data_IF_564121592109
#
_entry.id   IF_564121592109
#
_cell.length_a   1.000
_cell.length_b   1.000
_cell.length_c   1.000
_cell.angle_alpha   90.00
_cell.angle_beta   90.00
_cell.angle_gamma   90.00
#
_symmetry.space_group_name_H-M   'P 1'
#
loop_
_entity.id
_entity.type
_entity.pdbx_description
1 polymer ?
#
# COMPACT_ATOMS: atom_id res chain seq x y z
N UNK A 1 -63.43 27.36 -32.51
CA UNK A 1 -62.47 26.15 -32.08
C UNK A 1 -61.96 26.38 -30.89
N UNK A 2 -62.37 25.10 -30.46
CA UNK A 2 -61.86 24.56 -28.62
C UNK A 2 -60.46 24.71 -28.16
N UNK A 3 -60.74 24.74 -27.00
CA UNK A 3 -60.10 25.25 -26.21
C UNK A 3 -58.64 24.39 -25.84
N UNK A 4 -57.82 24.98 -25.54
CA UNK A 4 -55.91 24.27 -25.01
C UNK A 4 -56.23 22.63 -23.75
N UNK A 5 -54.99 21.94 -24.45
CA UNK A 5 -55.20 20.99 -23.39
C UNK A 5 -53.92 20.10 -23.96
N UNK A 6 -52.63 20.17 -23.17
CA UNK A 6 -52.51 19.10 -22.01
C UNK A 6 -51.18 19.86 -21.50
N UNK A 7 -51.20 20.29 -20.09
CA UNK A 7 -49.55 19.79 -19.29
C UNK A 7 -48.93 18.35 -19.35
N UNK A 8 -48.46 18.01 -19.41
CA UNK A 8 -46.87 17.01 -18.58
C UNK A 8 -45.77 17.06 -18.64
N UNK A 9 -45.51 17.96 -17.81
CA UNK A 9 -43.84 17.69 -17.39
C UNK A 9 -43.85 16.55 -16.66
N UNK A 10 -42.82 15.40 -16.92
CA UNK A 10 -42.51 14.09 -16.42
C UNK A 10 -41.44 13.93 -16.48
N UNK A 11 -39.98 14.43 -15.89
CA UNK A 11 -38.99 13.99 -15.27
C UNK A 11 -38.61 12.68 -15.84
N UNK A 12 -36.99 12.72 -16.70
CA UNK A 12 -36.34 12.40 -17.22
C UNK A 12 -35.11 12.58 -16.19
N UNK A 13 -34.79 12.10 -15.00
CA UNK A 13 -34.02 12.35 -13.76
C UNK A 13 -33.53 11.27 -13.52
N UNK A 14 -32.95 10.05 -14.15
CA UNK A 14 -32.12 9.05 -13.65
C UNK A 14 -30.60 8.46 -14.96
N UNK A 15 -29.53 9.64 -14.55
CA UNK A 15 -28.71 9.03 -14.90
C UNK A 15 -27.28 9.63 -14.44
N UNK A 16 -27.28 9.79 -12.88
CA UNK A 16 -26.61 9.92 -12.33
C UNK A 16 -25.69 8.85 -11.05
N UNK A 17 -25.83 7.44 -11.39
CA UNK A 17 -26.21 6.86 -10.34
C UNK A 17 -24.96 5.48 -10.47
N UNK A 18 -23.77 6.17 -11.88
CA UNK A 18 -22.45 5.16 -12.17
C UNK A 18 -21.10 5.88 -12.26
N UNK A 19 -21.20 6.59 -11.33
CA UNK A 19 -20.02 7.47 -11.30
C UNK A 19 -19.41 7.63 -9.75
N UNK A 20 -19.77 6.57 -9.20
CA UNK A 20 -19.55 6.67 -7.92
C UNK A 20 -17.95 5.61 -8.07
N UNK A 21 -16.87 6.46 -8.26
CA UNK A 21 -15.23 6.06 -7.85
C UNK A 21 -15.40 4.95 -7.11
N UNK A 22 -15.34 3.60 -7.80
CA UNK A 22 -14.85 2.24 -7.19
C UNK A 22 -14.02 2.40 -6.12
N UNK A 23 -15.08 1.49 -5.22
CA UNK A 23 -14.68 1.03 -3.60
C UNK A 23 -13.50 0.07 -4.17
N UNK A 24 -12.24 0.28 -2.75
CA UNK A 24 -11.08 -0.90 -3.32
C UNK A 24 -11.50 -1.99 -2.67
N UNK A 25 -11.19 -3.08 -4.35
CA UNK A 25 -11.39 -4.53 -4.03
C UNK A 25 -10.39 -5.57 -4.13
N UNK A 26 -9.84 -6.41 -3.52
CA UNK A 26 -8.87 -7.51 -3.72
C UNK A 26 -8.78 -7.61 -4.77
N UNK A 27 -7.47 -7.98 -5.58
CA UNK A 27 -7.41 -8.91 -7.05
C UNK A 27 -7.58 -9.63 -6.79
N UNK A 28 -8.30 -10.48 -7.56
CA UNK A 28 -8.26 -11.79 -7.91
C UNK A 28 -6.87 -12.45 -7.95
N UNK A 29 -7.31 -13.72 -7.40
CA UNK A 29 -6.06 -14.93 -7.52
C UNK A 29 -4.98 -14.86 -8.60
N UNK A 30 -6.03 -14.50 -9.76
CA UNK A 30 -5.21 -14.98 -10.85
C UNK A 30 -4.20 -13.81 -11.44
N UNK A 31 -5.18 -12.56 -11.22
CA UNK A 31 -4.48 -10.92 -11.28
C UNK A 31 -3.13 -11.03 -10.36
N UNK A 32 -3.84 -11.27 -9.37
CA UNK A 32 -2.70 -11.28 -8.13
C UNK A 32 -1.45 -11.46 -8.38
N UNK A 33 -1.75 -13.37 -8.71
CA UNK A 33 -0.19 -14.07 -9.20
C UNK A 33 0.82 -13.57 -10.26
N UNK A 34 -0.75 -13.04 -11.48
CA UNK A 34 0.41 -12.28 -12.34
C UNK A 34 0.94 -11.31 -12.10
N UNK A 35 0.45 -9.93 -11.63
CA UNK A 35 0.92 -9.38 -11.04
C UNK A 35 2.06 -8.81 -9.90
N UNK A 36 2.03 -9.71 -8.98
CA UNK A 36 3.46 -10.65 -8.44
C UNK A 36 4.31 -11.13 -9.60
N UNK A 37 4.06 -11.96 -10.31
CA UNK A 37 5.48 -12.46 -11.18
C UNK A 37 6.08 -11.17 -11.63
N UNK A 38 5.10 -9.88 -12.40
CA UNK A 38 5.77 -9.52 -13.12
C UNK A 38 6.29 -8.37 -12.23
N UNK A 39 6.39 -8.26 -10.81
CA UNK A 39 6.44 -6.96 -9.79
C UNK A 39 7.77 -7.92 -9.52
N UNK A 40 7.84 -9.23 -9.45
CA UNK A 40 9.39 -9.94 -9.01
C UNK A 40 10.47 -9.64 -10.05
N UNK A 41 10.27 -9.79 -10.93
CA UNK A 41 11.06 -10.00 -12.40
C UNK A 41 11.44 -7.83 -12.51
N UNK A 42 9.99 -7.03 -12.32
CA UNK A 42 10.67 -6.15 -12.55
C UNK A 42 11.79 -5.30 -10.58
N UNK A 43 11.44 -6.00 -9.74
CA UNK A 43 12.41 -6.58 -8.65
C UNK A 43 13.73 -6.78 -9.34
N UNK A 44 13.90 -7.95 -10.07
CA UNK A 44 15.53 -8.05 -10.11
C UNK A 44 16.00 -7.20 -11.03
N UNK A 45 15.55 -6.35 -11.67
CA UNK A 45 16.44 -4.92 -12.07
C UNK A 45 16.60 -3.18 -11.39
N UNK A 46 15.42 -3.63 -10.25
CA UNK A 46 16.21 -2.39 -9.02
C UNK A 46 17.79 -2.56 -8.50
N UNK A 47 18.29 -1.69 -8.51
CA UNK A 47 19.04 -1.41 -8.00
C UNK A 47 19.45 -1.38 -6.40
N UNK A 48 20.24 -0.89 -6.04
CA UNK A 48 20.26 -1.51 -4.22
C UNK A 48 19.22 -0.89 -3.27
N UNK A 49 18.64 -1.56 -2.69
CA UNK A 49 17.43 -0.95 -2.10
C UNK A 49 17.71 -0.96 -0.60
N UNK A 50 17.09 0.56 0.31
CA UNK A 50 17.55 0.50 1.59
C UNK A 50 17.50 -0.20 2.49
N UNK A 51 16.95 -1.54 2.03
CA UNK A 51 17.09 -2.50 3.74
C UNK A 51 16.85 -3.96 2.23
N UNK A 52 17.60 -4.81 3.18
CA UNK A 52 18.11 -6.22 2.25
C UNK A 52 16.35 -7.26 2.78
N UNK A 53 15.59 -7.09 1.50
CA UNK A 53 14.48 -7.41 1.63
C UNK A 53 14.53 -9.42 0.79
N UNK A 54 14.00 -10.49 1.42
CA UNK A 54 13.46 -11.67 1.41
C UNK A 54 12.51 -11.92 0.98
N UNK A 55 11.83 -11.48 -0.24
CA UNK A 55 10.48 -11.88 -0.22
C UNK A 55 9.37 -12.97 -0.36
N UNK A 56 7.86 -12.45 0.15
CA UNK A 56 7.48 -13.99 -0.26
C UNK A 56 6.03 -13.72 -0.88
N UNK A 57 6.71 -14.09 -2.10
CA UNK A 57 5.29 -13.87 -3.48
C UNK A 57 4.12 -14.70 -3.32
N UNK A 58 4.34 -15.77 -2.58
CA UNK A 58 3.10 -16.35 -2.43
C UNK A 58 2.02 -16.30 -1.12
N UNK A 59 2.65 -14.84 -0.52
CA UNK A 59 1.93 -14.49 0.01
C UNK A 59 2.06 -12.84 -0.32
N UNK A 60 1.56 -12.28 -1.01
CA UNK A 60 1.46 -11.33 -1.74
C UNK A 60 -0.59 -10.85 -1.47
N UNK A 61 -0.68 -9.39 -1.39
CA UNK A 61 -1.54 -8.88 -1.24
C UNK A 61 -2.16 -7.75 -2.05
N UNK A 62 -2.92 -7.71 -2.88
CA UNK A 62 -3.07 -6.78 -3.57
C UNK A 62 -4.01 -6.02 -4.17
N UNK A 63 -4.82 -4.86 -3.82
CA UNK A 63 -5.84 -4.07 -4.05
C UNK A 63 -5.92 -3.13 -5.26
N UNK A 64 -7.02 -2.99 -6.10
CA UNK A 64 -7.28 -1.72 -6.79
C UNK A 64 -8.31 -0.99 -6.57
N UNK A 65 -8.89 0.00 -7.10
CA UNK A 65 -9.94 0.90 -6.89
C UNK A 65 -9.41 2.04 -7.59
N UNK A 66 -10.50 2.00 -9.53
CA UNK A 66 -10.60 2.30 -10.39
C UNK A 66 -9.19 1.99 -11.69
N UNK A 67 -8.09 3.37 -11.77
CA UNK A 67 -7.17 2.73 -11.94
C UNK A 67 -5.55 2.59 -11.58
N UNK A 68 -5.89 2.76 -9.87
CA UNK A 68 -5.15 3.09 -9.03
C UNK A 68 -5.03 1.81 -8.09
N UNK A 69 -3.87 1.30 -7.42
CA UNK A 69 -3.29 -0.32 -7.53
C UNK A 69 -2.16 -0.17 -5.99
N UNK A 70 -2.47 -0.72 -5.52
CA UNK A 70 -1.19 -1.12 -4.15
C UNK A 70 -1.43 -2.43 -4.39
N UNK A 71 0.53 -3.16 -4.37
CA UNK A 71 0.19 -4.33 -4.34
C UNK A 71 1.27 -4.65 -2.79
N UNK A 72 1.17 -5.47 -1.93
CA UNK A 72 2.24 -5.87 -0.89
C UNK A 72 3.07 -6.89 -1.18
N UNK A 73 3.80 -7.10 -1.21
CA UNK A 73 4.94 -8.55 -1.17
C UNK A 73 5.73 -8.57 0.37
N UNK A 74 5.23 -9.21 0.99
CA UNK A 74 5.65 -9.27 2.66
C UNK A 74 7.51 -9.71 2.26
N UNK A 75 7.82 -9.62 3.64
CA UNK A 75 9.48 -10.26 4.02
C UNK A 75 9.48 -11.83 4.43
N UNK A 76 9.40 -12.81 3.99
CA UNK A 76 9.63 -14.09 4.38
C UNK A 76 9.96 -14.49 5.89
N UNK A 77 11.09 -13.35 6.36
CA UNK A 77 11.58 -13.21 7.92
C UNK A 77 10.82 -12.74 8.17
N UNK A 78 9.51 -11.88 8.48
CA UNK A 78 8.72 -11.17 9.30
C UNK A 78 7.90 -12.74 9.83
N UNK A 79 8.25 -12.74 10.71
CA UNK A 79 7.62 -14.06 11.64
C UNK A 79 6.92 -13.27 12.86
N UNK A 80 5.65 -13.77 12.93
CA UNK A 80 5.59 -13.49 14.62
C UNK A 80 6.49 -14.00 15.47
N UNK A 81 6.98 -13.38 15.87
CA UNK A 81 7.88 -13.26 17.09
C UNK A 81 6.63 -13.54 18.12
N UNK A 82 6.77 -14.81 18.91
CA UNK A 82 6.73 -14.98 20.08
C UNK A 82 7.67 -14.66 20.76
N UNK A 83 7.77 -13.02 21.17
CA UNK A 83 8.76 -12.33 22.04
C UNK A 83 8.92 -13.74 22.98
N UNK A 84 9.74 -15.22 23.19
CA UNK A 84 9.69 -15.45 24.48
C UNK A 84 10.98 -14.95 25.66
N UNK A 85 10.36 -14.30 26.44
CA UNK A 85 11.07 -13.82 27.54
C UNK A 85 12.61 -14.41 27.77
N UNK A 86 13.20 -13.95 26.93
CA UNK A 86 15.04 -14.42 27.34
C UNK A 86 15.77 -14.32 26.19
N UNK A 87 15.63 -13.62 24.94
CA UNK A 87 16.44 -13.19 23.80
C UNK A 87 17.17 -12.51 23.75
N UNK A 88 18.19 -13.23 24.15
CA UNK A 88 19.38 -11.60 23.87
C UNK A 88 20.07 -10.90 23.02
N UNK A 89 19.68 -11.97 21.89
CA UNK A 89 20.20 -11.47 20.51
C UNK A 89 19.20 -10.95 20.29
N UNK A 90 17.74 -10.53 20.40
CA UNK A 90 16.82 -9.43 19.91
C UNK A 90 16.79 -8.15 20.48
N UNK A 91 17.85 -8.05 21.46
CA UNK A 91 18.08 -7.13 22.08
C UNK A 91 19.49 -6.10 21.35
N UNK A 92 20.20 -6.94 20.34
CA UNK A 92 21.18 -6.24 20.20
C UNK A 92 21.03 -5.94 18.54
N UNK A 93 19.64 -5.80 18.11
CA UNK A 93 19.76 -5.09 16.61
C UNK A 93 19.82 -3.90 16.77
N UNK A 94 20.89 -3.05 16.85
CA UNK A 94 21.51 -1.74 16.75
C UNK A 94 20.15 -0.70 16.66
N UNK A 95 19.97 0.29 17.85
CA UNK A 95 19.49 1.31 17.88
C UNK A 95 19.38 2.46 16.35
N UNK A 96 18.57 1.67 15.13
CA UNK A 96 18.91 2.44 14.39
C UNK A 96 18.54 1.43 12.81
N UNK A 97 18.92 -0.16 13.01
CA UNK A 97 18.36 -1.01 12.16
C UNK A 97 16.81 -1.77 12.09
N UNK A 98 16.37 -1.15 10.84
CA UNK A 98 15.13 -1.02 10.21
C UNK A 98 15.11 -2.94 10.43
N UNK A 99 13.91 -3.74 11.23
CA UNK A 99 13.42 -4.81 10.86
C UNK A 99 12.69 -4.81 9.84
N UNK A 100 13.02 -5.52 8.68
CA UNK A 100 12.25 -5.74 7.08
C UNK A 100 10.64 -5.83 7.61
N UNK A 101 9.78 -5.41 6.38
CA UNK A 101 8.55 -5.94 6.65
C UNK A 101 8.47 -6.24 5.31
N UNK A 102 8.59 -5.66 3.96
CA UNK A 102 8.09 -6.38 2.82
C UNK A 102 8.30 -4.87 2.00
N UNK A 103 8.23 -5.13 0.72
CA UNK A 103 8.10 -4.15 -0.67
C UNK A 103 6.83 -3.72 -0.92
N UNK A 104 6.10 -2.46 -0.61
CA UNK A 104 4.98 -1.84 -1.22
C UNK A 104 4.79 -1.19 -2.96
N UNK A 105 4.32 -1.90 -3.74
CA UNK A 105 4.42 -1.43 -4.85
C UNK A 105 3.23 -0.58 -5.20
N UNK A 106 3.05 0.65 -5.86
CA UNK A 106 1.65 1.17 -5.93
C UNK A 106 1.81 2.34 -7.26
N UNK A 107 0.16 2.11 -8.07
CA UNK A 107 -0.23 2.58 -9.18
C UNK A 107 -0.53 3.71 -8.90
N UNK A 108 -0.09 4.90 -9.98
CA UNK A 108 -1.18 6.22 -9.64
C UNK A 108 -1.30 6.82 -8.46
N UNK A 109 -0.36 6.19 -7.56
CA UNK A 109 -0.96 6.48 -6.06
C UNK A 109 0.74 7.04 -5.16
N UNK A 110 0.42 7.87 -4.59
CA UNK A 110 1.85 7.90 -3.54
C UNK A 110 1.28 8.23 -2.21
N UNK A 111 2.22 7.77 -1.29
CA UNK A 111 2.33 8.14 0.39
C UNK A 111 1.70 9.89 0.62
N UNK A 112 0.76 10.38 1.42
CA UNK A 112 1.20 11.53 1.72
C UNK A 112 2.08 12.02 3.13
N UNK A 113 2.63 13.27 3.09
CA UNK A 113 3.25 13.61 4.30
C UNK A 113 2.55 15.15 5.15
N UNK A 114 1.64 14.93 5.84
CA UNK A 114 1.06 16.07 6.09
C UNK A 114 0.31 16.93 5.24
N UNK A 115 -0.37 15.63 4.87
CA UNK A 115 -1.33 16.17 3.43
C UNK A 115 -0.93 16.68 2.38
N UNK A 116 0.33 16.63 2.02
CA UNK A 116 0.76 16.93 0.78
C UNK A 116 1.46 15.13 0.14
N UNK A 117 1.15 15.33 -0.96
CA UNK A 117 1.78 13.76 -1.77
C UNK A 117 2.85 13.66 -2.00
N UNK A 118 3.79 12.84 -1.88
CA UNK A 118 5.27 12.54 -1.70
C UNK A 118 5.39 12.97 -3.32
N UNK A 119 6.89 13.99 -3.57
CA UNK A 119 6.33 14.46 -5.39
C UNK A 119 7.80 12.93 -5.72
N UNK A 120 8.16 13.05 -6.86
CA UNK A 120 8.10 12.10 -7.88
C UNK A 120 9.35 11.89 -7.74
N UNK A 121 10.59 12.89 -7.40
CA UNK A 121 12.25 12.42 -6.76
C UNK A 121 12.01 12.12 -5.51
N UNK A 122 11.34 11.83 -4.81
CA UNK A 122 11.63 10.55 -3.43
C UNK A 122 11.22 9.40 -3.84
N UNK A 123 10.10 9.30 -5.04
CA UNK A 123 9.42 7.97 -5.17
C UNK A 123 10.66 6.82 -6.19
N UNK A 124 11.07 5.86 -5.93
CA UNK A 124 11.88 4.75 -6.44
C UNK A 124 10.88 4.67 -7.42
N UNK A 125 10.61 5.48 -8.92
CA UNK A 125 9.49 4.78 -10.33
C UNK A 125 10.63 3.61 -10.93
N UNK A 126 9.54 2.73 -11.08
CA UNK A 126 9.68 1.81 -12.19
C UNK A 126 8.92 1.88 -13.60
N UNK A 127 9.48 1.12 -14.48
CA UNK A 127 8.34 1.13 -15.53
C UNK A 127 8.38 -0.56 -15.57
N UNK A 128 6.95 -0.62 -15.93
CA UNK A 128 6.96 -2.56 -15.92
C UNK A 128 5.84 -2.72 -17.51
N UNK A 129 6.37 -3.39 -18.09
CA UNK A 129 5.17 -3.72 -19.61
C UNK A 129 4.32 -4.63 -19.05
N UNK A 130 3.29 -4.61 -19.32
CA UNK A 130 2.43 -6.25 -19.31
C UNK A 130 1.27 -6.15 -20.59
N UNK A 131 1.57 -7.04 -21.51
CA UNK A 131 1.59 -7.27 -22.69
C UNK A 131 2.11 -6.16 -23.76
N UNK A 132 1.12 -4.63 -24.33
CA UNK A 132 1.64 -4.03 -24.98
C UNK A 132 0.97 -2.34 -24.05
N UNK A 133 1.15 -2.41 -22.87
CA UNK A 133 0.84 -1.34 -21.70
C UNK A 133 2.04 -1.34 -21.10
N UNK A 134 2.24 -0.10 -20.48
CA UNK A 134 3.72 0.41 -20.32
C UNK A 134 2.97 1.07 -19.32
N UNK A 135 3.40 1.06 -17.89
CA UNK A 135 2.79 1.23 -16.42
C UNK A 135 4.24 1.73 -15.65
N UNK A 136 4.15 3.10 -14.92
CA UNK A 136 4.38 3.54 -14.21
C UNK A 136 4.59 2.94 -12.56
N UNK A 137 4.80 2.90 -12.18
CA UNK A 137 4.65 2.09 -10.47
C UNK A 137 6.38 2.48 -9.51
N UNK A 138 5.36 2.99 -8.51
CA UNK A 138 6.08 3.49 -7.46
C UNK A 138 7.08 2.33 -6.51
N UNK A 139 7.65 2.06 -5.91
CA UNK A 139 8.32 0.80 -4.83
C UNK A 139 8.70 1.62 -3.64
N UNK A 140 8.39 1.36 -2.90
CA UNK A 140 8.68 1.62 -1.64
C UNK A 140 9.24 0.18 -1.07
N UNK A 141 10.62 -0.09 -0.14
CA UNK A 141 10.68 -1.02 1.06
C UNK A 141 10.15 -0.44 2.16
N UNK A 142 9.55 -1.51 2.93
CA UNK A 142 9.12 -1.17 4.56
C UNK A 142 10.04 -1.87 5.38
N UNK A 143 10.05 -1.20 6.26
CA UNK A 143 10.96 -2.05 7.79
C UNK A 143 10.08 -0.80 9.16
N UNK A 144 10.25 -1.79 10.22
CA UNK A 144 9.84 -1.48 11.27
C UNK A 144 11.32 -0.69 12.24
N UNK A 145 10.85 0.55 12.49
CA UNK A 145 11.94 1.58 13.37
C UNK A 145 11.51 1.66 14.78
N UNK A 146 12.38 1.17 15.60
CA UNK A 146 11.91 1.63 17.43
C UNK A 146 12.38 3.60 17.02
N UNK A 147 11.43 4.11 17.52
CA UNK A 147 10.91 5.56 17.80
C UNK A 147 11.30 5.86 19.15
N UNK A 148 11.22 5.06 19.67
CA UNK A 148 11.55 5.54 21.40
C UNK A 148 11.32 3.91 22.02
N UNK A 149 11.00 3.96 23.73
CA UNK A 149 11.13 2.47 24.65
C UNK A 149 10.49 1.95 24.08
N UNK A 150 8.78 2.25 23.94
CA UNK A 150 8.00 1.16 23.44
C UNK A 150 7.23 1.65 22.46
N UNK A 151 8.15 2.74 21.34
CA UNK A 151 7.32 3.67 20.35
C UNK A 151 8.03 2.51 18.96
N UNK A 152 7.16 2.23 17.71
CA UNK A 152 7.85 1.83 16.94
C UNK A 152 7.01 2.66 15.67
N UNK A 153 7.87 2.66 14.76
CA UNK A 153 7.34 3.40 13.24
C UNK A 153 7.46 2.61 12.38
N UNK A 154 6.29 2.22 11.52
CA UNK A 154 6.46 1.67 9.81
C UNK A 154 7.09 2.97 9.02
N UNK A 155 8.48 2.21 8.86
CA UNK A 155 9.21 3.75 8.08
C UNK A 155 9.35 2.89 5.93
N UNK A 156 8.73 3.73 5.70
CA UNK A 156 8.49 4.07 3.99
C UNK A 156 10.06 4.43 3.62
N UNK A 157 10.67 3.57 2.38
CA UNK A 157 11.72 3.93 1.77
C UNK A 157 11.51 3.95 0.48
N UNK A 158 11.77 5.13 -0.18
CA UNK A 158 11.56 5.44 -1.39
C UNK A 158 12.92 5.03 -2.14
N UNK A 159 13.79 5.84 -3.30
CA UNK A 159 14.59 6.88 -4.23
C UNK A 159 15.78 6.35 -3.48
N UNK A 160 15.95 7.42 -2.14
CA UNK A 160 16.99 6.89 -1.27
C UNK A 160 17.37 5.94 0.03
N UNK A 161 18.56 6.12 1.08
CA UNK A 161 18.70 5.02 1.80
C UNK A 161 18.10 5.54 3.38
N UNK A 162 17.62 7.04 3.60
CA UNK A 162 15.99 7.83 4.46
C UNK A 162 14.67 7.23 4.18
N UNK A 163 14.12 7.17 5.20
CA UNK A 163 13.15 6.52 5.13
C UNK A 163 12.25 8.12 4.55
N UNK A 164 11.21 7.98 3.97
CA UNK A 164 10.32 8.91 3.06
C UNK A 164 8.86 9.30 4.23
N UNK A 165 8.67 8.13 4.54
CA UNK A 165 7.68 8.44 5.45
C UNK A 165 7.61 7.56 6.84
N UNK A 166 7.42 8.07 7.57
CA UNK A 166 7.24 6.90 8.82
C UNK A 166 5.75 7.41 9.51
N UNK A 167 5.37 5.93 9.76
CA UNK A 167 3.48 6.46 10.46
C UNK A 167 4.00 5.44 11.40
N UNK A 168 3.38 6.11 12.51
CA UNK A 168 2.84 5.38 14.09
C UNK A 168 2.47 3.46 14.06
N UNK A 169 3.28 2.98 14.68
CA UNK A 169 2.63 1.22 14.78
C UNK A 169 1.56 1.50 15.94
N UNK A 170 0.28 1.18 15.55
CA UNK A 170 -0.75 1.22 16.76
C UNK A 170 -1.02 -0.14 17.27
N UNK A 171 -1.19 -0.33 18.66
CA UNK A 171 -1.68 -1.82 19.31
C UNK A 171 -2.91 -2.03 18.24
N UNK A 172 -3.24 -3.21 17.83
CA UNK A 172 -4.41 -3.72 17.21
C UNK A 172 -4.87 -5.35 17.78
N UNK A 173 -5.83 -5.69 17.92
CA UNK A 173 -6.17 -7.34 18.36
C UNK A 173 -6.61 -8.03 16.83
N UNK A 174 -5.97 -8.68 16.08
CA UNK A 174 -6.33 -9.16 15.03
C UNK A 174 -6.46 -10.88 15.76
N UNK A 175 -7.11 -11.41 14.81
CA UNK A 175 -7.27 -13.24 14.75
C UNK A 175 -6.32 -13.72 13.75
N UNK A 176 -5.72 -13.07 13.01
CA UNK A 176 -5.41 -13.21 11.34
C UNK A 176 -4.43 -14.26 11.24
N UNK A 177 -3.79 -15.52 11.16
CA UNK A 177 -2.97 -16.19 11.10
C UNK A 177 -1.41 -15.59 9.65
N UNK A 178 -1.89 -14.54 9.22
CA UNK A 178 -0.88 -14.13 8.31
C UNK A 178 -0.13 -12.89 8.75
N UNK A 179 0.76 -12.99 8.52
CA UNK A 179 1.98 -12.07 9.09
C UNK A 179 1.93 -10.05 8.78
N UNK A 180 1.19 -10.41 7.64
CA UNK A 180 0.75 -9.16 7.03
C UNK A 180 -0.40 -9.25 6.46
N UNK A 181 -2.15 -8.50 6.64
CA UNK A 181 -3.08 -7.83 6.03
C UNK A 181 -2.98 -6.21 5.50
N UNK A 182 -3.37 -6.00 4.36
CA UNK A 182 -3.61 -4.97 4.08
C UNK A 182 -4.88 -4.62 3.44
N UNK A 183 -5.72 -3.54 3.58
CA UNK A 183 -6.39 -3.25 3.11
C UNK A 183 -6.39 -1.61 2.81
N UNK A 184 -7.51 -0.77 2.33
CA UNK A 184 -7.85 -0.01 1.93
C UNK A 184 -9.29 0.56 1.90
N UNK A 185 -8.76 2.33 2.23
CA UNK A 185 -10.12 2.34 2.47
C UNK A 185 -10.14 4.36 1.92
N UNK A 186 -11.56 4.53 1.29
CA UNK A 186 -11.07 6.04 0.49
C UNK A 186 -11.30 6.87 1.56
N UNK A 187 -10.67 7.96 1.27
CA UNK A 187 -11.09 9.42 2.01
C UNK A 187 -11.24 10.66 1.60
N UNK A 188 -11.26 10.38 0.44
CA UNK A 188 -11.82 11.71 -0.26
C UNK A 188 -11.49 11.52 -2.02
N UNK A 189 -11.91 12.24 -3.01
CA UNK A 189 -11.85 11.78 -4.27
C UNK A 189 -10.47 11.43 -4.69
N UNK A 190 -9.27 11.80 -4.71
CA UNK A 190 -8.08 11.71 -4.98
C UNK A 190 -7.55 11.11 -3.76
N UNK A 191 -8.09 10.62 -2.65
CA UNK A 191 -7.22 9.95 -1.48
C UNK A 191 -8.04 8.92 -0.86
N UNK A 192 -6.49 8.22 -0.01
CA UNK A 192 -7.17 7.25 0.60
C UNK A 192 -6.21 6.96 1.89
N UNK A 193 -6.50 5.26 2.47
CA UNK A 193 -5.31 5.17 3.79
C UNK A 193 -5.56 3.72 3.27
N UNK A 194 -4.26 3.27 2.94
CA UNK A 194 -3.25 1.88 3.34
C UNK A 194 -3.28 1.47 4.74
N UNK A 195 -4.24 0.61 5.19
CA UNK A 195 -4.05 -0.15 6.44
C UNK A 195 -3.48 -0.90 6.68
N UNK A 196 -2.02 -1.08 7.10
CA UNK A 196 -1.61 -2.25 7.78
C UNK A 196 -1.74 -3.17 8.96
N UNK A 197 -2.08 -4.27 8.38
CA UNK A 197 -2.04 -5.56 9.89
C UNK A 197 -1.07 -5.91 10.12
N UNK A 198 -0.19 -5.97 10.96
CA UNK A 198 1.57 -6.51 11.25
C UNK A 198 1.23 -7.42 12.15
N UNK A 199 1.68 -8.46 12.19
CA UNK A 199 1.65 -9.93 12.90
C UNK A 199 0.48 -9.83 13.79
N UNK A 200 -0.70 -9.73 13.45
CA UNK A 200 -2.14 -10.00 14.13
C UNK A 200 -2.38 -8.87 15.37
N UNK A 201 -1.11 -7.61 15.58
CA UNK A 201 -0.96 -7.10 17.05
C UNK A 201 -0.43 -5.74 16.34
N UNK A 202 -0.17 -5.04 15.12
CA UNK A 202 0.31 -3.76 15.04
C UNK A 202 -0.42 -3.44 14.00
N UNK A 203 -0.93 -2.00 13.88
CA UNK A 203 -1.82 -1.65 12.94
C UNK A 203 -0.87 -0.11 11.82
N UNK A 204 -0.54 0.09 10.74
CA UNK A 204 0.31 1.07 10.43
C UNK A 204 -1.15 1.62 9.84
N UNK A 205 -1.24 3.07 9.26
CA UNK A 205 -1.84 3.77 8.39
C UNK A 205 -1.41 4.65 7.29
N UNK A 206 -0.74 4.21 5.75
CA UNK A 206 -0.39 5.15 5.43
C UNK A 206 -1.57 6.06 4.53
N UNK A 207 -1.39 7.29 4.51
CA UNK A 207 -1.90 7.97 3.65
C UNK A 207 -1.60 8.36 2.67
N UNK A 208 -2.59 8.12 1.36
CA UNK A 208 -2.13 7.67 0.22
C UNK A 208 -3.06 8.86 -0.95
N UNK A 209 -2.70 9.71 -1.64
CA UNK A 209 -3.15 10.29 -2.46
C UNK A 209 -2.68 9.80 -3.94
N UNK A 210 -3.52 10.88 -5.16
CA UNK A 210 -3.23 10.45 -6.19
C UNK A 210 -1.76 11.12 -6.94
N UNK A 211 -0.81 10.42 -7.51
CA UNK A 211 0.64 10.62 -7.81
C UNK A 211 0.45 11.81 -8.90
N UNK A 212 1.62 12.95 -8.76
CA UNK A 212 1.28 13.40 -9.84
C UNK A 212 1.92 13.28 -11.00
N UNK A 213 1.55 13.72 -12.29
CA UNK A 213 1.44 13.23 -13.52
C UNK A 213 2.77 13.69 -13.77
#
# INVERSE_FOLDING_TARGET
>A
MKTRLLLAFATFAALTAALYAQEPAQLSPEELSKATALLMDANTRLGDLPLKLELAPDQSIGLKAGEAGALLIPDKRLKIEKAQKGDKSAKKKAKGEAVPVGQLWTSKLAPKDNDAVLPNDKLRLTKITAGDKEMELAVFALGIERAGKKEFHLALYGKGSSPVLRVPLTASKSKGAAPVLMSARKTGEESGVLELLLLGRFKAEIPVGKMAE
#
